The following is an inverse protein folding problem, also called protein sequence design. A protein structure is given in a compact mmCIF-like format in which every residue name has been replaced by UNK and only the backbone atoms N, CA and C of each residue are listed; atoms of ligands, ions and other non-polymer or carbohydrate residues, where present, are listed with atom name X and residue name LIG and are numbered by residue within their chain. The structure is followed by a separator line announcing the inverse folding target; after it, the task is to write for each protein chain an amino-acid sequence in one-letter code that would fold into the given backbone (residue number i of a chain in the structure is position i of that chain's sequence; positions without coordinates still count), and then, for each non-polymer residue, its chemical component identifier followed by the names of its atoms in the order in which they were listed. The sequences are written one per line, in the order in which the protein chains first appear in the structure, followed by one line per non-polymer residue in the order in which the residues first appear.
data_IF_798938817873
#
_entry.id   IF_798938817873
#
_cell.length_a   1.000
_cell.length_b   1.000
_cell.length_c   1.000
_cell.angle_alpha   90.00
_cell.angle_beta   90.00
_cell.angle_gamma   90.00
#
_symmetry.space_group_name_H-M   'P 1'
#
loop_
_entity.id
_entity.type
_entity.pdbx_description
1 polymer ?
#
# COMPACT_ATOMS: atom_id res chain seq x y z
N UNK A 1 -22.71 0.75 -7.92
CA UNK A 1 -21.78 0.85 -8.34
C UNK A 1 -21.15 -0.01 -9.27
N UNK A 2 -20.45 0.37 -10.19
CA UNK A 2 -19.73 -0.87 -11.54
C UNK A 2 -18.68 -1.28 -10.33
N UNK A 3 -18.69 -2.77 -10.54
CA UNK A 3 -17.05 -3.24 -10.12
C UNK A 3 -16.18 -3.11 -10.86
N UNK A 4 -14.83 -2.52 -10.78
CA UNK A 4 -14.08 -2.08 -12.10
C UNK A 4 -13.46 -2.55 -12.79
N UNK A 5 -13.57 -4.24 -12.31
CA UNK A 5 -12.99 -4.94 -13.02
C UNK A 5 -12.02 -5.92 -12.65
N UNK A 6 -11.49 -5.37 -11.09
CA UNK A 6 -10.14 -5.51 -9.78
C UNK A 6 -10.09 -6.95 -9.75
N UNK A 7 -9.01 -7.55 -10.55
CA UNK A 7 -8.29 -9.03 -10.51
C UNK A 7 -7.22 -8.74 -9.85
N UNK A 8 -6.54 -7.98 -9.62
CA UNK A 8 -4.76 -7.87 -9.12
C UNK A 8 -4.57 -6.65 -8.82
N UNK A 9 -3.43 -6.32 -8.10
CA UNK A 9 -2.84 -5.31 -7.89
C UNK A 9 -0.91 -5.69 -7.76
N UNK A 10 -0.10 -4.65 -8.15
CA UNK A 10 1.45 -5.12 -8.20
C UNK A 10 1.70 -4.06 -7.70
N UNK A 11 2.83 -4.32 -7.07
CA UNK A 11 3.60 -2.71 -5.91
C UNK A 11 4.76 -2.40 -7.15
N UNK A 12 4.51 -1.18 -7.28
CA UNK A 12 5.66 -0.33 -8.40
C UNK A 12 6.65 -0.15 -7.55
N UNK A 13 6.44 0.28 -6.43
CA UNK A 13 7.63 0.92 -5.42
C UNK A 13 7.19 0.94 -4.16
N UNK A 14 8.18 0.85 -3.58
CA UNK A 14 8.18 0.66 -2.32
C UNK A 14 9.26 1.58 -1.27
N UNK A 15 9.57 2.09 -0.60
CA UNK A 15 10.13 3.37 0.07
C UNK A 15 9.66 3.50 1.82
N UNK A 16 11.24 3.25 2.57
CA UNK A 16 10.97 3.26 3.59
C UNK A 16 11.45 5.13 3.94
N UNK A 17 10.56 5.93 4.02
CA UNK A 17 10.39 6.94 4.39
C UNK A 17 11.07 7.99 6.08
N UNK A 18 10.44 6.40 6.84
CA UNK A 18 11.14 7.22 8.09
C UNK A 18 11.67 5.90 9.05
N UNK A 19 12.90 5.24 9.95
CA UNK A 19 12.42 4.67 10.61
C UNK A 19 13.39 5.25 12.46
N UNK A 20 12.87 4.40 13.03
CA UNK A 20 12.85 4.31 14.57
C UNK A 20 13.11 2.62 14.64
N UNK A 21 13.94 2.24 16.20
CA UNK A 21 13.95 0.52 16.22
C UNK A 21 12.37 0.02 16.49
N UNK A 22 11.03 0.66 16.41
CA UNK A 22 10.13 0.32 16.64
C UNK A 22 8.87 0.97 16.06
N UNK A 23 9.36 1.65 15.26
CA UNK A 23 8.55 2.30 14.02
C UNK A 23 9.05 2.77 12.81
N UNK A 24 8.02 2.36 11.57
CA UNK A 24 8.63 2.46 9.89
C UNK A 24 7.47 3.47 9.59
N UNK A 25 7.89 4.17 8.81
CA UNK A 25 7.02 5.09 7.71
C UNK A 25 7.08 4.68 6.38
N UNK A 26 5.94 3.83 5.54
CA UNK A 26 6.26 3.54 3.94
C UNK A 26 5.63 4.06 3.09
N UNK A 27 5.72 4.29 2.52
CA UNK A 27 5.53 4.78 0.94
C UNK A 27 5.18 3.74 -0.08
N UNK A 28 4.04 3.79 -0.46
CA UNK A 28 3.93 2.43 -1.39
C UNK A 28 3.36 2.70 -2.48
N UNK A 29 3.61 2.91 -3.91
CA UNK A 29 2.69 3.03 -5.32
C UNK A 29 2.31 1.93 -5.45
N UNK A 30 1.50 1.41 -5.78
CA UNK A 30 0.87 0.31 -6.85
C UNK A 30 -0.51 0.28 -7.79
N UNK A 31 0.01 -0.40 -8.40
CA UNK A 31 -1.29 -0.17 -9.70
C UNK A 31 -2.01 -1.70 -9.89
N UNK A 32 -3.53 -1.25 -9.85
CA UNK A 32 -4.55 -2.16 -10.18
C UNK A 32 -4.87 -2.45 -11.39
N UNK A 33 -5.18 -3.83 -11.88
CA UNK A 33 -5.44 -4.25 -13.06
C UNK A 33 -6.32 -5.31 -13.33
N UNK A 34 -7.25 -5.20 -14.51
CA UNK A 34 -8.04 -6.03 -14.72
C UNK A 34 -7.30 -7.08 -15.08
N UNK A 35 -8.55 -8.98 -15.06
CA UNK A 35 -7.98 -9.58 -16.08
C UNK A 35 -7.16 -9.99 -16.89
N UNK A 36 -7.12 -8.72 -18.31
CA UNK A 36 -6.53 -8.49 -19.30
C UNK A 36 -5.36 -8.12 -19.05
N UNK A 37 -4.93 -8.10 -17.95
CA UNK A 37 -3.51 -7.02 -17.41
C UNK A 37 -4.08 -5.50 -17.71
N UNK A 38 -5.06 -5.03 -18.34
CA UNK A 38 -5.38 -3.60 -18.25
C UNK A 38 -5.48 -2.82 -17.11
N UNK A 39 -5.00 -1.50 -17.26
CA UNK A 39 -4.73 -0.56 -16.07
C UNK A 39 -6.32 -0.28 -15.57
N UNK A 40 -6.33 -0.07 -14.39
CA UNK A 40 -7.43 0.70 -13.41
C UNK A 40 -7.24 2.11 -13.20
N UNK A 41 -5.80 1.92 -12.24
CA UNK A 41 -5.31 2.77 -11.84
C UNK A 41 -4.07 2.47 -11.22
N UNK A 42 -3.08 3.64 -10.75
CA UNK A 42 -2.31 3.61 -9.84
C UNK A 42 -2.65 4.22 -8.78
N UNK A 43 -2.20 4.16 -7.43
CA UNK A 43 -2.50 4.62 -6.53
C UNK A 43 -1.41 4.58 -5.58
N UNK A 44 -1.15 5.25 -4.72
CA UNK A 44 -0.19 6.02 -3.58
C UNK A 44 -0.92 5.27 -2.38
N UNK A 45 -0.40 4.91 -1.45
CA UNK A 45 0.08 4.48 0.54
C UNK A 45 0.81 5.23 1.31
N UNK A 46 0.56 5.62 2.54
CA UNK A 46 1.55 5.55 3.05
C UNK A 46 1.27 5.04 4.55
N UNK A 47 2.15 3.95 5.02
CA UNK A 47 1.96 3.12 6.07
C UNK A 47 2.70 3.45 7.15
N UNK A 48 2.17 2.97 8.03
CA UNK A 48 2.72 3.61 9.54
C UNK A 48 2.81 2.28 10.11
N UNK A 49 3.66 1.58 10.30
CA UNK A 49 4.29 0.24 11.17
C UNK A 49 4.75 0.51 12.03
N UNK A 50 4.01 -0.28 13.20
CA UNK A 50 4.94 -0.19 14.96
C UNK A 50 4.88 -1.49 15.29
N UNK A 51 5.86 -1.40 16.30
CA UNK A 51 6.56 -2.72 16.93
C UNK A 51 5.46 -2.90 18.37
N UNK A 52 5.12 -4.04 18.91
CA UNK A 52 4.83 -3.77 20.13
C UNK A 52 4.52 -5.31 20.58
N UNK A 53 5.59 -5.89 21.79
CA UNK A 53 6.13 -6.84 21.80
C UNK A 53 6.54 -7.99 21.17
N UNK A 54 7.38 -7.80 20.35
CA UNK A 54 8.33 -8.43 19.46
C UNK A 54 7.36 -8.28 17.96
N UNK A 55 5.88 -7.76 18.13
CA UNK A 55 5.29 -7.90 16.82
C UNK A 55 5.01 -6.36 16.23
N UNK A 56 5.19 -6.83 14.58
CA UNK A 56 5.24 -5.31 13.39
C UNK A 56 3.81 -5.75 13.29
N UNK A 57 3.24 -4.46 13.32
CA UNK A 57 1.73 -4.32 12.38
C UNK A 57 1.57 -2.85 11.81
N UNK A 58 0.28 -2.93 10.92
CA UNK A 58 0.30 -1.88 10.41
C UNK A 58 -0.55 -1.08 11.36
N UNK A 59 -0.42 0.07 12.12
CA UNK A 59 -1.19 1.12 13.01
C UNK A 59 -2.17 2.24 12.00
N UNK A 60 -1.72 2.59 10.95
CA UNK A 60 -2.17 3.43 10.42
C UNK A 60 -1.94 3.34 8.68
N UNK A 61 -3.06 3.67 8.27
CA UNK A 61 -2.80 3.78 6.25
C UNK A 61 -3.68 4.65 5.69
N UNK A 62 -2.69 5.74 4.87
CA UNK A 62 -3.83 6.33 4.31
C UNK A 62 -3.16 6.28 2.76
N UNK A 63 -4.07 7.01 2.01
CA UNK A 63 -3.71 6.38 0.63
C UNK A 63 -5.06 7.25 -0.53
N UNK A 64 -4.59 7.34 -1.47
CA UNK A 64 -5.96 8.08 -2.50
C UNK A 64 -6.49 6.88 -3.60
N UNK A 65 -6.16 5.32 -3.33
CA UNK A 65 -7.30 4.59 -3.54
C UNK A 65 -8.81 4.47 -2.77
N UNK A 66 -9.31 5.51 -2.37
CA UNK A 66 -10.50 4.93 -1.84
C UNK A 66 -11.37 5.09 -2.94
#
# INVERSE_FOLDING_TARGET
MKQDGWHHSAWDRTEVVFTTPSKAHIAVNFTRYRADDSVIGQYFSLYIITEHKGRWAIQCGSGDGG
#
